data_IF_447221867209
#
_entry.id   IF_447221867209
#
_cell.length_a   1.000
_cell.length_b   1.000
_cell.length_c   1.000
_cell.angle_alpha   90.00
_cell.angle_beta   90.00
_cell.angle_gamma   90.00
#
_symmetry.space_group_name_H-M   'P 1'
#
loop_
_entity.id
_entity.type
_entity.pdbx_description
1 polymer ?
#
# COMPACT_ATOMS: atom_id res chain seq x y z
N UNK A 1 -24.98 -5.44 -18.70
CA UNK A 1 -24.05 -5.94 -18.25
C UNK A 1 -22.51 -6.14 -18.58
N UNK A 2 -22.07 -5.81 -19.79
CA UNK A 2 -20.70 -5.13 -19.97
C UNK A 2 -20.59 -4.11 -19.85
N UNK A 3 -21.14 -3.38 -19.81
CA UNK A 3 -20.82 -1.89 -19.62
C UNK A 3 -20.49 -1.92 -17.38
N UNK A 4 -21.10 -2.39 -17.16
CA UNK A 4 -20.84 -2.59 -15.36
C UNK A 4 -19.50 -3.73 -15.70
N UNK A 5 -19.10 -4.29 -16.06
CA UNK A 5 -18.02 -5.44 -16.20
C UNK A 5 -16.77 -4.68 -16.50
N UNK A 6 -17.13 -3.93 -17.55
CA UNK A 6 -15.94 -3.01 -18.46
C UNK A 6 -15.32 -1.80 -17.46
N UNK A 7 -16.48 -1.36 -16.26
CA UNK A 7 -16.19 -0.38 -15.56
C UNK A 7 -15.52 -1.22 -14.51
N UNK A 8 -15.93 -2.45 -14.09
CA UNK A 8 -15.17 -2.83 -12.79
C UNK A 8 -13.36 -3.47 -12.74
N UNK A 9 -13.66 -4.05 -13.99
CA UNK A 9 -12.71 -4.77 -14.79
C UNK A 9 -11.14 -4.04 -15.17
N UNK A 10 -11.72 -3.14 -16.19
CA UNK A 10 -11.09 -1.68 -16.99
C UNK A 10 -11.09 -0.31 -17.23
N UNK A 11 -12.07 -0.04 -15.49
CA UNK A 11 -11.95 1.13 -15.04
C UNK A 11 -12.86 1.93 -16.70
N UNK A 12 -13.44 1.24 -16.97
CA UNK A 12 -14.60 1.83 -18.18
C UNK A 12 -13.80 1.79 -19.33
N UNK A 13 -12.63 1.29 -20.04
CA UNK A 13 -11.70 1.77 -21.32
C UNK A 13 -11.89 -0.15 -21.85
N UNK A 14 -11.92 -0.29 -22.96
CA UNK A 14 -11.92 -1.27 -24.10
C UNK A 14 -10.86 -2.00 -23.26
N UNK A 15 -11.25 -3.59 -23.49
CA UNK A 15 -10.18 -4.24 -23.15
C UNK A 15 -8.76 -4.53 -23.87
N UNK A 16 -9.19 -4.22 -25.24
CA UNK A 16 -7.91 -3.93 -25.91
C UNK A 16 -7.17 -2.86 -26.06
N UNK A 17 -7.70 -2.01 -25.67
CA UNK A 17 -7.02 -0.40 -25.43
C UNK A 17 -6.39 -0.67 -23.73
N UNK A 18 -6.48 -1.24 -22.80
CA UNK A 18 -6.35 -1.51 -21.44
C UNK A 18 -4.68 -2.43 -21.59
N UNK A 19 -5.15 -3.53 -22.74
CA UNK A 19 -3.81 -4.08 -23.26
C UNK A 19 -2.59 -3.33 -23.74
N UNK A 20 -3.31 -2.48 -24.60
CA UNK A 20 -2.03 -1.94 -25.95
C UNK A 20 -1.38 -0.66 -24.30
N UNK A 21 -2.00 0.29 -23.70
CA UNK A 21 -1.90 0.86 -22.67
C UNK A 21 -0.90 0.30 -21.79
N UNK A 22 -0.95 -0.95 -21.31
CA UNK A 22 -0.55 -1.59 -20.54
C UNK A 22 1.33 -1.45 -20.01
N UNK A 23 1.87 -1.00 -20.43
CA UNK A 23 3.35 -0.97 -20.57
C UNK A 23 3.73 0.46 -19.97
N UNK A 24 2.61 1.28 -20.65
CA UNK A 24 2.73 2.75 -19.94
C UNK A 24 2.06 2.68 -18.05
N UNK A 25 0.94 1.81 -18.54
CA UNK A 25 0.27 1.51 -16.77
C UNK A 25 1.78 1.03 -16.06
N UNK A 26 2.33 0.43 -16.75
CA UNK A 26 2.98 -0.10 -15.63
C UNK A 26 4.63 0.40 -15.19
N UNK A 27 5.08 1.43 -16.11
CA UNK A 27 5.86 2.83 -15.90
C UNK A 27 5.71 3.16 -15.03
N UNK A 28 4.50 3.66 -15.31
CA UNK A 28 3.49 4.72 -14.26
C UNK A 28 3.40 4.31 -12.93
N UNK A 29 2.76 3.00 -12.66
CA UNK A 29 3.09 2.13 -11.27
C UNK A 29 4.13 2.03 -10.61
N UNK A 30 5.58 1.67 -11.22
CA UNK A 30 6.81 1.57 -11.04
C UNK A 30 7.01 2.73 -10.49
N UNK A 31 7.13 3.91 -10.92
CA UNK A 31 7.43 5.25 -10.35
C UNK A 31 6.96 5.71 -9.40
N UNK A 32 5.30 5.53 -9.23
CA UNK A 32 4.25 5.88 -8.55
C UNK A 32 4.86 4.83 -6.72
N UNK A 33 5.51 3.40 -7.19
CA UNK A 33 5.73 2.28 -5.70
C UNK A 33 6.71 3.10 -5.44
N UNK A 34 8.35 3.46 -6.35
CA UNK A 34 9.16 3.48 -5.70
C UNK A 34 9.50 5.16 -5.30
N UNK A 35 8.36 6.13 -5.85
CA UNK A 35 8.02 7.37 -4.96
C UNK A 35 7.33 7.08 -3.51
N UNK A 36 6.77 6.09 -3.46
CA UNK A 36 5.97 6.27 -2.57
C UNK A 36 6.77 5.10 -1.33
N UNK A 37 7.15 4.02 -1.81
CA UNK A 37 8.21 3.04 -1.13
C UNK A 37 9.75 4.24 -0.07
N UNK A 38 9.86 4.94 -0.94
CA UNK A 38 11.04 5.99 -0.36
C UNK A 38 10.48 7.09 0.35
N UNK A 39 9.43 7.55 0.29
CA UNK A 39 9.02 7.86 1.12
C UNK A 39 8.31 7.20 2.55
N UNK A 40 7.49 6.18 2.15
CA UNK A 40 7.83 5.69 3.53
C UNK A 40 9.11 5.50 4.48
N UNK A 41 9.89 4.97 3.67
CA UNK A 41 11.41 4.69 4.58
C UNK A 41 11.84 5.54 5.26
N UNK A 42 11.48 7.07 4.40
CA UNK A 42 12.22 7.95 5.31
C UNK A 42 10.87 8.50 6.55
N UNK A 43 9.72 8.19 6.11
CA UNK A 43 9.02 8.62 7.50
C UNK A 43 9.19 7.84 8.75
N UNK A 44 9.54 6.58 8.11
CA UNK A 44 9.35 4.71 9.33
C UNK A 44 11.13 5.01 9.73
N UNK A 45 11.77 5.74 8.97
CA UNK A 45 13.25 5.72 9.94
C UNK A 45 13.21 7.01 10.69
N UNK A 46 12.20 8.14 10.62
CA UNK A 46 12.27 9.08 11.45
C UNK A 46 11.12 8.78 12.66
N UNK A 47 10.35 7.90 12.46
CA UNK A 47 9.17 7.24 13.82
C UNK A 47 10.63 6.37 14.49
N UNK A 48 11.35 5.41 13.78
CA UNK A 48 11.85 4.72 14.74
C UNK A 48 12.73 5.66 15.19
N UNK A 49 13.81 6.65 14.89
CA UNK A 49 14.20 7.50 15.87
C UNK A 49 13.36 8.51 17.28
N UNK A 50 12.33 8.26 16.39
CA UNK A 50 11.63 8.84 17.88
C UNK A 50 11.41 8.15 18.89
N UNK A 51 10.60 6.68 18.48
CA UNK A 51 10.31 5.70 19.82
C UNK A 51 11.53 5.46 20.50
N UNK A 52 13.03 5.78 19.67
CA UNK A 52 14.33 5.46 20.54
C UNK A 52 14.63 6.70 21.78
N UNK A 53 14.38 7.98 21.48
CA UNK A 53 13.63 9.10 22.23
C UNK A 53 12.58 9.47 23.26
N UNK A 54 11.78 8.94 22.59
CA UNK A 54 10.76 9.10 23.60
C UNK A 54 10.01 7.58 24.18
N UNK A 55 10.46 7.49 25.60
CA UNK A 55 9.70 5.94 26.02
C UNK A 55 8.60 5.96 26.37
N UNK A 56 7.50 6.98 26.02
CA UNK A 56 6.20 6.73 25.65
C UNK A 56 5.86 6.06 24.41
N UNK A 57 6.39 6.44 23.64
CA UNK A 57 6.21 5.84 22.07
C UNK A 57 7.19 4.27 21.80
N UNK A 58 7.74 4.18 22.81
CA UNK A 58 8.93 2.92 22.75
C UNK A 58 7.52 1.66 21.91
N UNK A 59 6.64 1.39 22.69
CA UNK A 59 5.34 0.13 22.12
C UNK A 59 5.73 0.28 20.33
N UNK A 60 5.73 1.48 19.80
CA UNK A 60 5.74 1.35 18.46
C UNK A 60 6.92 0.82 17.84
N UNK A 61 8.29 0.97 18.42
CA UNK A 61 9.08 0.32 17.78
C UNK A 61 9.46 -0.81 17.14
N UNK A 62 8.67 -1.86 17.47
CA UNK A 62 8.84 -3.22 16.89
C UNK A 62 7.92 -3.20 15.19
N UNK A 63 6.56 -2.46 15.54
CA UNK A 63 6.30 -2.38 14.14
C UNK A 63 6.69 -1.73 13.15
N UNK A 64 7.32 -0.25 13.81
CA UNK A 64 8.03 0.77 12.58
C UNK A 64 9.35 -0.10 11.70
N UNK A 65 9.91 -0.94 12.94
CA UNK A 65 10.86 -1.39 12.24
C UNK A 65 10.74 -2.36 11.65
N UNK A 66 9.89 -3.15 11.53
CA UNK A 66 8.93 -4.53 11.06
C UNK A 66 8.43 -4.10 9.66
N UNK A 67 8.17 -2.70 9.44
CA UNK A 67 6.99 -1.97 8.10
C UNK A 67 8.85 -1.63 7.71
N UNK A 68 9.62 -0.83 7.68
CA UNK A 68 10.60 -0.54 7.69
C UNK A 68 11.32 -1.51 6.60
N UNK A 69 11.76 -2.53 7.41
CA UNK A 69 12.22 -4.09 6.54
C UNK A 69 11.20 -4.35 5.39
N UNK A 70 10.30 -4.37 5.72
CA UNK A 70 8.99 -4.60 4.32
C UNK A 70 9.48 -3.86 3.11
N UNK A 71 9.25 -2.23 3.74
CA UNK A 71 9.48 -1.76 2.25
C UNK A 71 10.69 -1.40 1.97
N UNK A 72 12.28 -1.64 2.77
CA UNK A 72 13.06 -2.01 2.40
C UNK A 72 13.51 -3.10 1.36
N UNK A 73 12.66 -4.34 1.51
CA UNK A 73 12.50 -5.64 1.00
C UNK A 73 12.11 -5.08 -0.51
N UNK A 74 10.65 -4.99 -0.54
CA UNK A 74 9.99 -4.44 -1.52
C UNK A 74 10.74 -3.52 -2.54
N UNK A 75 11.52 -2.81 -1.77
CA UNK A 75 11.98 -1.34 -2.36
C UNK A 75 13.36 -2.23 -3.57
N UNK A 76 13.39 -3.25 -3.00
CA UNK A 76 15.20 -4.07 -3.43
C UNK A 76 14.21 -4.72 -4.45
N UNK A 77 13.21 -5.79 -4.23
CA UNK A 77 12.86 -6.38 -5.30
C UNK A 77 12.28 -5.58 -6.29
N UNK A 78 11.65 -4.17 -6.36
CA UNK A 78 11.21 -3.53 -7.34
C UNK A 78 12.02 -2.92 -8.57
N UNK A 79 13.56 -3.11 -7.94
CA UNK A 79 14.68 -2.90 -8.50
C UNK A 79 15.35 -3.74 -9.10
N UNK A 80 15.42 -4.96 -9.00
CA UNK A 80 15.63 -5.99 -9.06
C UNK A 80 15.18 -6.58 -10.75
N UNK A 81 13.89 -6.02 -10.34
CA UNK A 81 12.91 -6.66 -11.31
C UNK A 81 12.00 -5.81 -12.23
N UNK A 82 12.74 -4.48 -12.74
CA UNK A 82 11.83 -3.38 -13.18
C UNK A 82 11.17 -4.08 -14.59
N UNK A 83 11.10 -4.47 -15.00
CA UNK A 83 10.20 -5.32 -16.22
C UNK A 83 9.09 -6.34 -15.71
N UNK A 84 9.20 -6.94 -15.40
CA UNK A 84 8.08 -8.27 -14.48
C UNK A 84 7.33 -7.40 -14.17
N UNK A 85 5.94 -7.20 -14.94
CA UNK A 85 4.59 -6.75 -14.31
C UNK A 85 3.64 -7.22 -13.03
N UNK A 86 4.14 -8.95 -13.14
CA UNK A 86 4.02 -9.41 -11.80
C UNK A 86 4.21 -9.20 -10.73
N UNK A 87 5.79 -9.18 -10.76
CA UNK A 87 6.52 -8.85 -10.01
C UNK A 87 5.79 -7.26 -9.43
N UNK A 88 6.33 -6.45 -10.13
CA UNK A 88 5.83 -4.96 -9.47
C UNK A 88 4.56 -4.81 -8.84
N UNK A 89 3.20 -5.96 -9.59
CA UNK A 89 2.25 -5.95 -9.17
C UNK A 89 1.84 -6.62 -7.35
N UNK A 90 2.75 -7.41 -7.36
CA UNK A 90 3.04 -8.17 -6.09
C UNK A 90 3.62 -7.38 -5.12
N UNK A 91 4.82 -6.07 -5.60
CA UNK A 91 4.95 -5.41 -4.61
C UNK A 91 4.22 -4.36 -4.41
N UNK A 92 3.49 -3.75 -5.16
CA UNK A 92 2.66 -2.88 -5.05
C UNK A 92 1.31 -3.31 -4.16
N UNK A 93 1.02 -4.71 -3.85
CA UNK A 93 -0.15 -5.23 -3.05
C UNK A 93 0.73 -5.32 -1.53
N UNK A 94 2.19 -5.67 -1.49
CA UNK A 94 2.89 -5.84 -0.83
C UNK A 94 3.18 -4.43 0.22
N UNK A 95 2.77 -3.65 -1.00
CA UNK A 95 3.04 -2.10 -0.27
C UNK A 95 1.79 -1.68 0.70
N UNK A 96 0.75 -2.02 0.21
CA UNK A 96 -0.18 -1.28 0.73
C UNK A 96 -0.93 -2.67 2.05
N UNK A 97 -0.32 -3.93 1.66
CA UNK A 97 -0.13 -4.87 3.20
C UNK A 97 0.56 -4.24 4.42
N UNK A 98 2.05 -3.84 3.57
CA UNK A 98 2.96 -3.21 5.22
C UNK A 98 2.32 -1.89 5.42
N UNK A 99 1.77 -1.05 4.99
CA UNK A 99 0.47 0.09 5.63
C UNK A 99 -0.80 0.03 6.30
N UNK A 100 -1.46 -1.23 5.52
CA UNK A 100 -2.06 -1.15 6.55
C UNK A 100 -1.94 -2.49 7.43
N UNK A 101 -0.95 -3.39 7.91
CA UNK A 101 -1.05 -4.20 9.02
C UNK A 101 0.19 -3.51 10.20
N UNK A 102 0.81 -2.17 9.97
CA UNK A 102 1.18 -0.92 10.42
C UNK A 102 0.09 -0.70 10.94
N UNK A 103 -0.93 0.12 10.17
CA UNK A 103 -2.09 0.66 10.71
C UNK A 103 -2.73 0.25 12.07
N UNK A 104 -2.86 -1.46 11.55
CA UNK A 104 -3.46 -2.46 12.57
C UNK A 104 -2.71 -2.70 13.73
N UNK A 105 -1.61 -2.47 13.13
CA UNK A 105 -0.42 -3.06 14.82
C UNK A 105 -0.67 -1.48 15.87
N UNK A 106 -0.49 -0.47 15.17
CA UNK A 106 -0.18 0.58 15.69
C UNK A 106 -1.90 1.16 16.65
N UNK A 107 -3.38 0.86 15.78
CA UNK A 107 -4.63 1.46 16.44
C UNK A 107 -4.92 0.16 16.96
N UNK A 108 -4.78 -1.00 16.58
CA UNK A 108 -5.14 -1.86 18.00
C UNK A 108 -4.65 -2.50 19.17
N UNK A 109 -3.20 -2.41 18.87
CA UNK A 109 -2.32 -3.07 19.99
C UNK A 109 -1.65 -2.06 20.80
N UNK A 110 -1.36 -0.59 20.11
CA UNK A 110 -0.61 0.11 20.72
C UNK A 110 -1.06 1.51 21.37
N UNK A 111 -2.05 2.01 20.76
CA UNK A 111 -2.84 3.16 21.06
C UNK A 111 -4.68 3.11 20.64
N UNK A 112 -5.00 1.74 20.94
CA UNK A 112 -5.93 1.07 21.08
C UNK A 112 -7.18 2.14 21.77
N UNK A 113 -6.65 3.43 22.56
CA UNK A 113 -7.58 4.15 23.04
C UNK A 113 -7.46 5.79 22.41
N UNK A 114 -6.83 5.85 21.23
CA UNK A 114 -7.09 6.67 20.46
C UNK A 114 -7.83 6.30 19.41
N UNK A 115 -8.56 7.25 18.86
CA UNK A 115 -9.21 7.41 17.49
C UNK A 115 -8.59 6.93 16.46
N UNK A 116 -9.46 5.80 15.28
CA UNK A 116 -8.35 5.45 14.24
C UNK A 116 -8.85 6.25 13.27
N UNK A 117 -9.38 7.33 12.89
CA UNK A 117 -9.53 7.84 12.02
C UNK A 117 -8.70 7.88 11.09
N UNK A 118 -7.15 8.27 11.25
CA UNK A 118 -5.90 8.53 9.87
C UNK A 118 -5.62 6.99 9.41
N UNK A 119 -6.73 5.98 10.02
CA UNK A 119 -6.22 4.41 9.51
C UNK A 119 -7.38 4.04 8.05
N UNK A 120 -8.55 4.54 8.59
CA UNK A 120 -9.77 5.06 8.56
C UNK A 120 -9.55 5.90 6.72
N UNK A 121 -8.97 7.07 6.48
CA UNK A 121 -9.04 7.78 5.74
C UNK A 121 -7.14 7.09 4.79
N UNK A 122 -6.42 6.34 5.51
CA UNK A 122 -5.78 5.58 4.80
C UNK A 122 -5.99 4.40 4.15
N UNK A 123 -7.27 3.47 4.93
CA UNK A 123 -7.33 2.52 3.93
C UNK A 123 -8.85 3.19 2.67
N UNK A 124 -9.56 4.27 2.53
CA UNK A 124 -10.16 4.63 1.34
C UNK A 124 -8.61 5.50 0.71
N UNK A 125 -7.71 5.67 0.76
CA UNK A 125 -6.16 6.47 0.16
C UNK A 125 -5.72 5.74 -0.67
N UNK A 126 -4.95 4.57 -0.20
CA UNK A 126 -3.74 3.41 -0.43
C UNK A 126 -4.30 3.52 -1.58
N UNK A 127 -5.14 2.40 -1.95
CA UNK A 127 -5.75 1.82 -3.06
C UNK A 127 -5.89 2.70 -4.46
N UNK A 128 -6.19 3.96 -3.92
CA UNK A 128 -6.11 4.87 -5.33
C UNK A 128 -4.90 5.54 -5.74
N UNK A 129 -3.54 4.78 -4.93
CA UNK A 129 -2.25 5.46 -5.24
C UNK A 129 -1.71 4.58 -6.92
N UNK A 130 -2.47 3.51 -7.33
CA UNK A 130 -2.21 2.70 -8.15
C UNK A 130 -3.46 2.43 -8.81
N UNK A 131 -2.72 2.98 -10.26
CA UNK A 131 -3.74 2.70 -11.40
C UNK A 131 -4.21 0.69 -11.78
N UNK A 132 -5.20 0.77 -10.99
CA UNK A 132 -5.70 -0.64 -10.91
C UNK A 132 -7.18 -0.84 -11.54
N UNK A 133 -7.73 -2.24 -11.90
CA UNK A 133 -9.46 -2.47 -11.68
C UNK A 133 -10.32 -1.89 -10.11
N UNK A 134 -11.43 -0.83 -10.20
CA UNK A 134 -11.99 -0.72 -9.29
C UNK A 134 -12.51 -2.31 -8.12
N UNK A 135 -12.25 -3.53 -8.72
CA UNK A 135 -12.97 -4.49 -8.37
C UNK A 135 -11.62 -4.81 -7.39
N UNK A 136 -10.71 -4.55 -7.64
CA UNK A 136 -9.80 -5.31 -6.63
C UNK A 136 -9.46 -3.96 -5.67
N UNK A 137 -10.01 -2.42 -5.94
CA UNK A 137 -9.45 -1.84 -4.87
C UNK A 137 -10.55 -1.95 -3.53
N UNK A 138 -11.79 -2.01 -3.94
CA UNK A 138 -12.88 -2.64 -3.42
C UNK A 138 -12.45 -3.87 -2.56
N UNK A 139 -12.04 -4.63 -3.32
CA UNK A 139 -12.10 -6.28 -2.42
C UNK A 139 -11.17 -6.18 -1.19
N UNK A 140 -10.13 -5.53 -1.75
CA UNK A 140 -9.15 -5.64 -0.69
C UNK A 140 -9.52 -3.95 0.50
N UNK A 141 -9.83 -3.10 0.47
CA UNK A 141 -10.17 -1.95 1.41
C UNK A 141 -11.56 -3.04 1.94
N UNK A 142 -12.35 -3.87 1.43
CA UNK A 142 -13.32 -4.57 2.25
C UNK A 142 -12.57 -5.60 3.29
N UNK A 143 -11.31 -5.94 2.87
CA UNK A 143 -10.74 -6.71 3.27
C UNK A 143 -10.02 -6.50 4.88
N UNK A 144 -9.19 -5.64 4.68
CA UNK A 144 -8.61 -4.74 5.79
C UNK A 144 -9.78 -4.28 6.57
N UNK A 145 -10.66 -3.59 6.15
CA UNK A 145 -11.41 -3.13 7.35
C UNK A 145 -12.63 -4.40 8.13
N UNK A 146 -12.41 -5.13 7.36
CA UNK A 146 -13.08 -6.28 7.98
C UNK A 146 -12.22 -7.06 9.17
N UNK A 147 -10.80 -6.63 9.09
CA UNK A 147 -10.28 -7.15 10.07
C UNK A 147 -9.69 -6.24 10.89
N UNK A 148 -10.10 -4.96 10.70
CA UNK A 148 -9.74 -3.70 12.06
C UNK A 148 -10.73 -3.96 12.80
N UNK A 149 -12.32 -4.11 12.44
CA UNK A 149 -13.45 -4.50 12.81
C UNK A 149 -13.35 -4.99 13.51
#
# INVERSE_FOLDING_TARGET
>A
METLRNLLLYGGVEPDVYRNCRDELRKENRAKLVFFLSIAIFFLLIAVMICCMVKSLAGGFIPYIAALAGCLALLGVTQSFPDKYMVLAICADGFLAVCYLLGIALGCFIYADQPATCFHILAVVLPMLFTRPALWNILRTALYEGVFA
#
